data_IF_920782226512
#
_entry.id   IF_920782226512
#
_cell.length_a   1.000
_cell.length_b   1.000
_cell.length_c   1.000
_cell.angle_alpha   90.00
_cell.angle_beta   90.00
_cell.angle_gamma   90.00
#
_symmetry.space_group_name_H-M   'P 1'
#
loop_
_entity.id
_entity.type
_entity.pdbx_description
1 polymer ?
#
# COMPACT_ATOMS: atom_id res chain seq x y z
N UNK A 1 -2.59 -13.51 19.58
CA UNK A 1 -2.81 -12.60 17.83
C UNK A 1 -3.13 -11.14 18.88
N UNK A 2 -1.61 -10.45 19.00
CA UNK A 2 -2.03 -8.82 19.67
C UNK A 2 -2.72 -7.90 19.21
N UNK A 3 -4.07 -7.72 19.11
CA UNK A 3 -4.55 -6.77 18.26
C UNK A 3 -3.28 -5.95 18.39
N UNK A 4 -3.26 -5.30 16.93
CA UNK A 4 -2.66 -3.75 15.93
C UNK A 4 -3.03 -3.06 16.52
N UNK A 5 -2.14 -2.05 16.90
CA UNK A 5 -2.61 -0.48 17.83
C UNK A 5 -2.94 0.17 16.71
N UNK A 6 -3.96 1.02 16.30
CA UNK A 6 -4.43 1.95 15.90
C UNK A 6 -3.29 2.70 15.74
N UNK A 7 -2.85 3.54 14.02
CA UNK A 7 -1.58 4.23 13.76
C UNK A 7 -1.87 5.40 12.82
N UNK A 8 -2.12 6.14 13.25
CA UNK A 8 -2.72 7.69 11.82
C UNK A 8 -1.47 8.08 11.53
N UNK A 9 -1.89 8.01 9.68
CA UNK A 9 -0.97 8.10 8.74
C UNK A 9 -1.96 9.68 7.87
N UNK A 10 -0.34 10.50 8.15
CA UNK A 10 -1.46 11.73 7.04
C UNK A 10 -1.58 11.36 5.26
N UNK A 11 -2.59 11.43 4.62
CA UNK A 11 -2.56 10.78 3.44
C UNK A 11 -3.25 12.23 2.53
N UNK A 12 -3.25 12.45 1.66
CA UNK A 12 -3.85 13.69 0.57
C UNK A 12 -5.11 13.28 0.38
N UNK A 13 -6.58 13.86 1.06
CA UNK A 13 -7.77 14.15 1.41
C UNK A 13 -8.31 12.75 0.03
N UNK A 14 -8.04 13.26 -1.55
CA UNK A 14 -8.89 12.59 -2.68
C UNK A 14 -8.09 11.14 -2.09
N UNK A 15 -7.15 10.72 -1.48
CA UNK A 15 -6.82 9.54 -2.11
C UNK A 15 -7.25 8.27 -1.86
N UNK A 16 -7.46 8.62 -0.35
CA UNK A 16 -8.64 7.15 0.76
C UNK A 16 -9.99 7.15 -0.38
N UNK A 17 -10.45 8.11 -0.92
CA UNK A 17 -11.91 8.13 -2.19
C UNK A 17 -11.34 7.32 -3.16
N UNK A 18 -10.20 7.78 -3.81
CA UNK A 18 -9.61 6.92 -5.01
C UNK A 18 -9.78 5.50 -4.77
N UNK A 19 -9.13 5.23 -3.94
CA UNK A 19 -8.36 4.13 -3.34
C UNK A 19 -9.55 2.93 -3.25
N UNK A 20 -10.48 3.58 -2.49
CA UNK A 20 -11.77 2.44 -2.65
C UNK A 20 -12.27 2.31 -4.00
N UNK A 21 -12.72 3.30 -4.25
CA UNK A 21 -13.29 3.44 -5.43
C UNK A 21 -12.76 2.45 -6.79
N UNK A 22 -11.11 2.20 -6.76
CA UNK A 22 -10.63 1.81 -7.97
C UNK A 22 -10.15 -0.16 -7.52
N UNK A 23 -9.75 0.28 -6.12
CA UNK A 23 -9.33 -1.35 -5.83
C UNK A 23 -9.79 -1.75 -4.85
N UNK A 24 -11.44 -1.56 -4.17
CA UNK A 24 -11.64 -2.01 -2.97
C UNK A 24 -13.34 -2.41 -3.78
N UNK A 25 -14.01 -1.27 -4.18
CA UNK A 25 -15.38 -1.46 -5.05
C UNK A 25 -15.60 -2.72 -5.85
N UNK A 26 -14.19 -2.60 -6.97
CA UNK A 26 -14.66 -3.23 -8.46
C UNK A 26 -14.31 -5.09 -7.75
N UNK A 27 -14.40 -5.48 -6.20
CA UNK A 27 -13.91 -6.62 -5.87
C UNK A 27 -15.07 -7.15 -5.54
N UNK A 28 -15.98 -8.42 -5.84
CA UNK A 28 -17.17 -9.32 -5.46
C UNK A 28 -16.84 -9.53 -3.73
N UNK A 29 -17.73 -9.36 -3.14
CA UNK A 29 -17.65 -9.51 -2.08
C UNK A 29 -18.12 -10.71 -1.77
N UNK A 30 -19.02 -11.34 -2.28
CA UNK A 30 -19.43 -12.44 -1.99
C UNK A 30 -18.57 -13.66 -2.97
N UNK A 31 -17.50 -13.28 -3.31
CA UNK A 31 -16.11 -14.27 -3.30
C UNK A 31 -15.05 -14.33 -2.60
N UNK A 32 -15.04 -13.04 -1.65
CA UNK A 32 -14.05 -12.17 -0.82
C UNK A 32 -14.77 -12.78 0.50
N UNK A 33 -13.79 -13.50 0.81
CA UNK A 33 -13.38 -13.57 2.34
C UNK A 33 -12.74 -12.93 3.55
N UNK A 34 -13.84 -12.35 3.89
CA UNK A 34 -13.77 -11.47 4.99
C UNK A 34 -14.33 -9.75 4.71
N UNK A 35 -13.26 -8.73 5.50
CA UNK A 35 -13.84 -7.34 5.05
C UNK A 35 -13.02 -6.74 4.92
N UNK A 36 -12.95 -6.08 2.71
CA UNK A 36 -11.74 -5.09 2.82
C UNK A 36 -12.29 -4.00 3.51
N UNK A 37 -10.68 -3.34 3.46
CA UNK A 37 -10.82 -1.95 4.11
C UNK A 37 -9.50 -1.36 3.59
N UNK A 38 -9.39 0.25 3.48
CA UNK A 38 -8.30 0.60 2.94
C UNK A 38 -7.06 0.27 4.33
N UNK A 39 -7.63 0.07 5.49
CA UNK A 39 -6.50 -0.30 6.39
C UNK A 39 -5.79 -1.52 5.76
N UNK A 40 -6.62 -2.40 5.13
CA UNK A 40 -5.88 -3.79 5.11
C UNK A 40 -5.48 -3.15 3.31
N UNK A 41 -6.01 -2.72 2.60
CA UNK A 41 -4.94 -2.27 1.45
C UNK A 41 -3.67 -1.73 1.39
N UNK A 42 -3.50 -0.78 2.59
CA UNK A 42 -2.40 0.20 2.60
C UNK A 42 -1.53 -1.24 3.80
N UNK A 43 -1.77 -2.14 4.28
CA UNK A 43 -1.41 -3.36 5.09
C UNK A 43 -0.30 -4.23 3.79
N UNK A 44 -1.58 -4.61 2.88
CA UNK A 44 -0.64 -5.52 2.02
C UNK A 44 -0.24 -4.40 1.03
N UNK A 45 -0.25 -3.75 0.54
CA UNK A 45 0.98 -2.67 0.01
C UNK A 45 2.28 -2.44 0.79
N UNK A 46 2.31 -2.18 1.87
CA UNK A 46 3.61 -2.52 3.15
C UNK A 46 4.55 -3.88 3.14
N UNK A 47 3.42 -4.66 2.82
CA UNK A 47 3.88 -5.80 2.90
C UNK A 47 4.91 -6.28 2.37
N UNK A 48 3.95 -6.11 0.51
CA UNK A 48 5.00 -6.39 -0.41
C UNK A 48 5.80 -5.86 -0.86
N UNK A 49 5.79 -4.45 -0.10
CA UNK A 49 7.27 -3.66 0.07
C UNK A 49 8.90 -3.94 0.78
N UNK A 50 8.06 -4.62 1.88
CA UNK A 50 8.72 -5.11 2.68
C UNK A 50 9.75 -6.62 2.50
N UNK A 51 8.46 -7.43 1.23
CA UNK A 51 9.09 -8.50 0.51
C UNK A 51 10.33 -8.53 -0.08
N UNK A 52 10.24 -6.93 -0.92
CA UNK A 52 11.58 -7.02 -1.88
C UNK A 52 12.00 -5.69 -1.24
N UNK A 53 12.64 -5.46 0.21
CA UNK A 53 13.36 -4.59 0.43
C UNK A 53 14.46 -4.50 -0.04
N UNK A 54 15.17 -6.20 0.64
CA UNK A 54 16.58 -6.44 -0.48
C UNK A 54 17.24 -5.81 -1.66
N UNK A 55 16.11 -5.21 -2.75
CA UNK A 55 16.09 -4.96 -4.01
C UNK A 55 16.30 -3.23 -3.84
N UNK A 56 16.01 -2.64 -2.69
CA UNK A 56 15.53 -1.14 -2.51
C UNK A 56 16.82 -0.82 -2.15
N UNK A 57 17.25 0.77 -3.03
CA UNK A 57 18.53 1.40 -2.68
C UNK A 57 18.06 2.59 -2.39
N UNK A 58 17.78 2.78 -1.39
CA UNK A 58 17.98 4.45 -0.50
C UNK A 58 18.89 5.32 -1.19
N UNK A 59 19.74 4.79 -2.05
CA UNK A 59 20.93 6.35 -2.48
C UNK A 59 20.31 6.52 -3.87
N UNK A 60 19.50 5.66 -4.43
CA UNK A 60 18.83 6.30 -5.46
C UNK A 60 17.95 7.70 -5.47
N UNK A 61 17.47 7.97 -4.34
CA UNK A 61 16.11 8.73 -3.53
C UNK A 61 16.49 10.04 -3.21
N UNK A 62 16.32 10.90 -4.10
CA UNK A 62 16.46 12.94 -3.99
C UNK A 62 15.24 13.53 -4.12
N UNK A 63 14.38 12.87 -4.34
CA UNK A 63 13.07 13.67 -4.21
C UNK A 63 11.65 12.69 -4.51
N UNK A 64 10.30 13.05 -4.38
CA UNK A 64 9.33 12.26 -4.26
C UNK A 64 9.32 11.46 -5.43
N UNK A 65 9.14 11.79 -6.68
CA UNK A 65 8.91 10.75 -7.87
C UNK A 65 10.62 10.25 -8.33
N UNK A 66 11.80 10.38 -7.13
CA UNK A 66 12.72 9.05 -7.33
C UNK A 66 12.30 8.26 -6.27
N UNK A 67 11.87 8.50 -5.36
CA UNK A 67 11.00 7.77 -4.20
C UNK A 67 10.32 6.89 -4.80
N UNK A 68 8.68 7.23 -6.22
CA UNK A 68 7.95 6.42 -6.42
C UNK A 68 8.92 5.81 -7.75
N UNK A 69 9.57 5.92 -8.43
CA UNK A 69 10.21 5.64 -9.32
C UNK A 69 11.00 4.16 -8.53
N UNK A 70 11.35 4.44 -7.46
CA UNK A 70 12.51 2.95 -7.08
C UNK A 70 11.25 2.07 -6.48
N UNK A 71 10.77 2.38 -5.57
CA UNK A 71 9.43 1.94 -5.41
C UNK A 71 8.54 0.88 -6.10
N UNK A 72 8.53 1.63 -7.69
CA UNK A 72 7.80 0.79 -8.66
C UNK A 72 9.08 -0.08 -9.49
N UNK A 73 9.89 0.35 -9.20
CA UNK A 73 11.10 -0.78 -9.80
C UNK A 73 11.40 -2.08 -8.63
N UNK A 74 11.19 -1.98 -7.56
CA UNK A 74 10.97 -2.58 -6.29
C UNK A 74 10.16 -4.18 -6.32
N UNK A 75 9.16 -3.52 -6.38
CA UNK A 75 7.55 -3.83 -6.69
C UNK A 75 7.31 -4.46 -8.27
N UNK A 76 8.48 -4.58 -9.06
CA UNK A 76 7.95 -5.00 -10.82
C UNK A 76 8.95 -6.07 -10.84
N UNK A 77 9.81 -6.09 -9.37
CA UNK A 77 10.93 -7.22 -10.15
C UNK A 77 10.73 -8.73 -9.19
#
# INVERSE_FOLDING_TARGET
>A
MSKAAPVNITLPADLPGSVVQKFIDPIDRAAFFGRLSNSMMVRALLELALEHADAYDASAIKDYESLKAELRRTLKS
#
